data_IF_757533582684
#
_entry.id   IF_757533582684
#
_cell.length_a   1.000
_cell.length_b   1.000
_cell.length_c   1.000
_cell.angle_alpha   90.00
_cell.angle_beta   90.00
_cell.angle_gamma   90.00
#
_symmetry.space_group_name_H-M   'P 1'
#
loop_
_entity.id
_entity.type
_entity.pdbx_description
1 polymer ?
#
# COMPACT_ATOMS: atom_id res chain seq x y z
N UNK A 1 -22.91 -91.87 -8.36
CA UNK A 1 -22.11 -91.03 -9.56
C UNK A 1 -23.82 -89.89 -10.13
N UNK A 2 -23.98 -89.41 -9.03
CA UNK A 2 -25.42 -88.18 -9.16
C UNK A 2 -24.76 -86.52 -8.69
N UNK A 3 -23.30 -86.58 -8.26
CA UNK A 3 -22.64 -85.00 -7.73
C UNK A 3 -21.72 -84.35 -8.98
N UNK A 4 -21.17 -85.34 -9.38
CA UNK A 4 -20.05 -84.98 -10.54
C UNK A 4 -20.68 -84.16 -12.08
N UNK A 5 -22.19 -84.68 -12.43
CA UNK A 5 -22.70 -83.88 -13.58
C UNK A 5 -23.27 -82.75 -13.23
N UNK A 6 -23.55 -82.10 -12.20
CA UNK A 6 -24.29 -80.64 -12.15
C UNK A 6 -22.67 -79.14 -11.50
N UNK A 7 -21.62 -80.07 -11.53
CA UNK A 7 -20.27 -79.52 -11.44
C UNK A 7 -19.84 -78.64 -12.86
N UNK A 8 -20.22 -79.56 -13.98
CA UNK A 8 -19.71 -79.33 -15.33
C UNK A 8 -20.48 -78.00 -15.70
N UNK A 9 -21.93 -77.94 -15.80
CA UNK A 9 -23.15 -77.06 -16.28
C UNK A 9 -22.91 -75.49 -15.93
N UNK A 10 -22.07 -75.87 -14.84
CA UNK A 10 -22.19 -74.32 -13.95
C UNK A 10 -20.49 -73.44 -14.32
N UNK A 11 -19.93 -74.16 -15.18
CA UNK A 11 -18.70 -73.60 -16.00
C UNK A 11 -18.93 -72.78 -17.23
N UNK A 12 -20.17 -73.07 -18.02
CA UNK A 12 -20.36 -73.01 -19.46
C UNK A 12 -21.50 -71.31 -19.27
N UNK A 13 -21.53 -70.67 -18.33
CA UNK A 13 -22.40 -69.50 -18.24
C UNK A 13 -21.61 -67.90 -17.54
N UNK A 14 -20.18 -68.48 -17.65
CA UNK A 14 -18.85 -66.90 -17.38
C UNK A 14 -18.47 -67.01 -18.25
N UNK A 15 -18.55 -67.05 -19.10
CA UNK A 15 -17.75 -66.81 -20.68
C UNK A 15 -18.37 -66.28 -21.82
N UNK A 16 -19.78 -65.13 -21.18
CA UNK A 16 -20.64 -64.92 -22.64
C UNK A 16 -20.77 -63.53 -22.05
N UNK A 17 -20.10 -62.56 -21.25
CA UNK A 17 -20.00 -61.25 -21.27
C UNK A 17 -19.03 -60.49 -20.78
N UNK A 18 -18.27 -60.27 -21.31
CA UNK A 18 -17.04 -59.69 -21.70
C UNK A 18 -16.01 -59.23 -23.17
N UNK A 19 -16.83 -58.91 -24.23
CA UNK A 19 -16.45 -58.26 -25.56
C UNK A 19 -17.60 -57.90 -26.00
N UNK A 20 -18.17 -56.63 -26.28
CA UNK A 20 -18.39 -55.59 -27.00
C UNK A 20 -18.90 -54.53 -26.79
N UNK A 21 -18.95 -53.82 -26.03
CA UNK A 21 -19.68 -52.69 -25.32
C UNK A 21 -18.60 -51.47 -25.60
N UNK A 22 -17.54 -51.71 -26.27
CA UNK A 22 -16.30 -50.34 -26.55
C UNK A 22 -16.50 -50.03 -28.27
N UNK A 23 -16.87 -50.91 -28.85
CA UNK A 23 -17.00 -51.60 -30.25
C UNK A 23 -17.85 -50.59 -31.00
N UNK A 24 -19.27 -51.17 -30.11
CA UNK A 24 -20.70 -50.71 -30.80
C UNK A 24 -20.74 -49.21 -29.79
N UNK A 25 -19.96 -48.63 -29.57
CA UNK A 25 -20.33 -47.47 -29.06
C UNK A 25 -19.23 -46.48 -30.34
N UNK A 26 -18.23 -46.97 -30.68
CA UNK A 26 -17.25 -46.34 -31.23
C UNK A 26 -17.97 -46.55 -32.82
N UNK A 27 -18.57 -47.42 -33.00
CA UNK A 27 -19.67 -47.37 -34.24
C UNK A 27 -20.80 -47.01 -34.56
N UNK A 28 -21.07 -46.54 -33.27
CA UNK A 28 -22.65 -45.49 -32.89
C UNK A 28 -21.68 -44.11 -33.33
N UNK A 29 -20.83 -43.93 -32.69
CA UNK A 29 -20.18 -42.25 -32.67
C UNK A 29 -19.98 -42.30 -33.95
N UNK A 30 -19.22 -43.03 -34.73
CA UNK A 30 -19.07 -42.77 -36.03
C UNK A 30 -19.61 -42.83 -37.13
N UNK A 31 -21.19 -43.65 -36.66
CA UNK A 31 -22.41 -43.22 -37.39
C UNK A 31 -23.14 -41.92 -37.47
N UNK A 32 -23.08 -41.82 -36.19
CA UNK A 32 -23.90 -40.22 -35.85
C UNK A 32 -22.79 -39.28 -36.31
N UNK A 33 -21.31 -39.27 -36.43
CA UNK A 33 -20.69 -37.88 -37.02
C UNK A 33 -21.31 -38.37 -38.05
N UNK A 34 -21.54 -39.31 -38.97
CA UNK A 34 -21.43 -38.93 -40.31
C UNK A 34 -23.23 -38.48 -40.69
N UNK A 35 -24.11 -39.10 -39.98
CA UNK A 35 -24.99 -38.37 -39.99
C UNK A 35 -25.60 -36.71 -40.10
N UNK A 36 -24.70 -36.73 -38.70
CA UNK A 36 -24.01 -34.93 -38.59
C UNK A 36 -23.66 -34.23 -39.71
N UNK A 37 -22.67 -34.85 -40.39
CA UNK A 37 -22.18 -34.28 -41.48
C UNK A 37 -23.25 -34.38 -43.12
N UNK A 38 -23.69 -35.29 -43.22
CA UNK A 38 -24.82 -35.39 -43.84
C UNK A 38 -26.35 -34.82 -43.74
N UNK A 39 -26.66 -34.07 -42.73
CA UNK A 39 -27.51 -33.28 -42.41
C UNK A 39 -27.18 -31.98 -41.81
N UNK A 40 -25.54 -31.69 -41.80
CA UNK A 40 -24.95 -30.28 -42.02
C UNK A 40 -24.61 -29.95 -43.37
N UNK A 41 -24.68 -30.84 -44.86
CA UNK A 41 -24.65 -30.86 -45.90
C UNK A 41 -25.67 -30.26 -46.20
N UNK A 42 -27.31 -31.28 -46.07
CA UNK A 42 -28.39 -30.41 -46.80
C UNK A 42 -28.84 -29.54 -45.88
N UNK A 43 -28.65 -29.09 -45.03
CA UNK A 43 -28.90 -27.51 -44.10
C UNK A 43 -28.02 -26.70 -45.18
N UNK A 44 -26.88 -26.95 -45.50
CA UNK A 44 -26.30 -25.93 -46.16
C UNK A 44 -26.74 -25.74 -47.47
N UNK A 45 -27.34 -26.81 -48.22
CA UNK A 45 -27.90 -27.13 -49.74
C UNK A 45 -29.27 -26.34 -49.77
N UNK A 46 -30.18 -26.77 -48.84
CA UNK A 46 -31.90 -26.05 -48.32
C UNK A 46 -31.14 -24.73 -48.61
N UNK A 47 -30.14 -24.01 -47.53
CA UNK A 47 -29.79 -22.76 -46.61
C UNK A 47 -29.59 -22.02 -48.85
N UNK A 48 -28.70 -22.68 -49.36
CA UNK A 48 -28.58 -22.58 -50.74
C UNK A 48 -29.24 -22.17 -51.84
N UNK A 49 -30.71 -22.98 -51.61
CA UNK A 49 -31.86 -23.15 -52.28
C UNK A 49 -32.76 -21.99 -52.02
N UNK A 50 -33.16 -21.72 -50.45
CA UNK A 50 -33.53 -20.47 -49.90
C UNK A 50 -33.30 -19.26 -50.30
N UNK A 51 -31.38 -19.27 -50.26
CA UNK A 51 -31.03 -17.72 -50.47
C UNK A 51 -31.38 -17.37 -52.07
N UNK A 52 -31.96 -18.27 -52.67
CA UNK A 52 -32.09 -18.29 -54.31
C UNK A 52 -33.44 -17.74 -54.91
N UNK A 53 -34.66 -18.24 -53.63
CA UNK A 53 -35.99 -18.05 -53.83
C UNK A 53 -36.24 -16.65 -53.16
N UNK A 54 -35.48 -16.09 -52.24
CA UNK A 54 -35.53 -14.95 -51.64
C UNK A 54 -34.35 -14.35 -51.23
N UNK A 55 -33.99 -13.81 -51.81
CA UNK A 55 -32.48 -13.21 -51.52
C UNK A 55 -32.20 -11.72 -50.74
N UNK A 56 -33.99 -11.27 -49.95
CA UNK A 56 -34.35 -10.94 -48.94
C UNK A 56 -34.30 -11.16 -47.50
N UNK A 57 -34.34 -12.27 -47.35
CA UNK A 57 -35.23 -13.43 -46.23
C UNK A 57 -33.85 -13.77 -45.37
N UNK A 58 -32.89 -13.99 -46.09
CA UNK A 58 -31.81 -15.05 -45.49
C UNK A 58 -30.09 -14.02 -44.92
N UNK A 59 -30.84 -12.67 -44.85
CA UNK A 59 -30.24 -12.55 -43.44
C UNK A 59 -30.35 -12.63 -42.15
N UNK A 60 -29.27 -13.72 -41.35
CA UNK A 60 -29.43 -14.43 -40.14
C UNK A 60 -29.33 -13.15 -39.04
N UNK A 61 -30.46 -12.61 -38.56
CA UNK A 61 -30.16 -11.78 -37.76
C UNK A 61 -29.76 -11.95 -36.10
N UNK A 62 -28.75 -11.62 -35.92
CA UNK A 62 -28.08 -11.95 -34.53
C UNK A 62 -28.85 -11.07 -33.66
N UNK A 63 -28.68 -11.93 -32.31
CA UNK A 63 -29.18 -11.43 -31.07
C UNK A 63 -28.25 -10.43 -30.42
N UNK A 64 -28.44 -8.99 -30.03
CA UNK A 64 -27.29 -8.58 -29.55
C UNK A 64 -27.73 -7.99 -28.48
N UNK A 65 -27.10 -7.24 -27.35
CA UNK A 65 -27.59 -6.18 -26.55
C UNK A 65 -26.68 -4.75 -26.42
N UNK A 66 -27.17 -3.97 -26.24
CA UNK A 66 -26.62 -2.61 -26.66
C UNK A 66 -26.83 -1.23 -24.88
N UNK A 67 -25.95 -0.85 -25.31
CA UNK A 67 -26.08 0.18 -24.36
C UNK A 67 -25.60 1.44 -24.61
N UNK A 68 -26.67 2.00 -24.39
CA UNK A 68 -26.29 3.71 -24.58
C UNK A 68 -25.21 4.52 -24.14
N UNK A 69 -24.64 5.06 -24.90
CA UNK A 69 -23.15 5.94 -24.67
C UNK A 69 -23.66 7.44 -23.71
N UNK A 70 -23.38 7.75 -22.80
CA UNK A 70 -23.96 9.10 -21.74
C UNK A 70 -22.70 9.01 -21.42
N UNK A 71 -22.62 10.26 -21.38
CA UNK A 71 -21.38 11.33 -20.26
C UNK A 71 -21.37 11.16 -18.79
N UNK A 72 -20.28 10.77 -18.53
CA UNK A 72 -20.31 10.05 -17.36
C UNK A 72 -18.91 10.96 -16.61
N UNK A 73 -19.06 11.03 -14.93
CA UNK A 73 -17.62 11.22 -14.62
C UNK A 73 -16.64 10.17 -14.57
N UNK A 74 -15.92 9.96 -15.17
CA UNK A 74 -14.10 8.85 -14.43
C UNK A 74 -13.09 9.37 -14.51
N UNK A 75 -12.74 8.92 -13.12
CA UNK A 75 -11.53 8.93 -12.42
C UNK A 75 -10.67 7.81 -12.19
N UNK A 76 -9.30 7.84 -12.69
CA UNK A 76 -8.42 7.01 -12.60
C UNK A 76 -7.59 7.11 -11.26
N UNK A 77 -7.26 5.80 -10.70
CA UNK A 77 -6.56 5.90 -9.73
C UNK A 77 -5.47 4.82 -10.06
N UNK A 78 -4.49 5.14 -9.54
CA UNK A 78 -2.73 4.80 -9.45
C UNK A 78 -3.08 3.94 -8.08
N UNK A 79 -2.96 2.61 -7.62
CA UNK A 79 -3.20 2.08 -6.68
C UNK A 79 -1.80 1.40 -6.35
N UNK A 80 -0.98 1.93 -5.31
CA UNK A 80 0.22 1.51 -4.34
C UNK A 80 0.20 0.98 -3.13
N UNK A 81 0.95 -0.14 -2.89
CA UNK A 81 0.94 -0.71 -1.53
C UNK A 81 1.58 0.56 -0.84
N UNK A 82 1.64 0.68 0.80
CA UNK A 82 2.29 1.40 1.52
C UNK A 82 2.03 1.47 2.72
N UNK A 83 2.91 1.47 3.74
CA UNK A 83 2.61 0.96 5.22
C UNK A 83 2.57 2.57 5.92
N UNK A 84 1.92 2.49 7.34
CA UNK A 84 1.95 3.51 8.24
C UNK A 84 3.28 3.79 8.97
N UNK A 85 4.00 4.86 8.86
CA UNK A 85 5.29 5.04 9.08
C UNK A 85 4.91 6.43 10.50
N UNK A 86 5.56 6.35 11.65
CA UNK A 86 5.51 7.35 12.84
C UNK A 86 7.23 7.90 11.82
N UNK A 87 7.23 9.07 12.31
CA UNK A 87 8.24 10.33 12.49
C UNK A 87 8.81 10.11 12.92
N UNK A 88 8.60 9.90 14.40
CA UNK A 88 9.45 9.72 15.81
C UNK A 88 9.62 8.07 16.07
N UNK A 89 10.21 7.68 15.38
CA UNK A 89 10.52 6.27 16.28
C UNK A 89 12.19 6.47 17.08
N UNK A 90 12.26 6.40 18.23
CA UNK A 90 13.58 6.44 18.52
C UNK A 90 14.11 5.52 19.54
N UNK A 91 15.07 4.88 19.19
CA UNK A 91 15.92 4.09 20.27
C UNK A 91 16.58 4.79 21.28
N UNK A 92 16.52 5.03 22.81
CA UNK A 92 17.33 5.99 23.35
C UNK A 92 18.16 4.77 23.96
N UNK A 93 19.58 5.04 23.81
CA UNK A 93 20.87 4.42 24.53
C UNK A 93 20.90 5.21 25.83
N UNK A 94 21.70 4.26 26.12
CA UNK A 94 22.53 5.29 27.88
C UNK A 94 23.57 5.99 27.37
N UNK A 95 24.11 6.80 28.17
CA UNK A 95 24.99 7.92 28.00
C UNK A 95 26.15 7.71 29.16
N UNK A 96 25.49 7.14 30.02
CA UNK A 96 26.91 6.54 30.69
C UNK A 96 26.80 4.75 31.12
N UNK A 97 27.60 4.23 31.52
CA UNK A 97 27.71 3.28 31.37
C UNK A 97 28.35 2.73 32.74
N UNK A 98 27.02 1.53 33.27
CA UNK A 98 27.01 1.27 34.87
C UNK A 98 26.01 -0.03 35.09
N UNK A 99 25.49 -0.38 36.05
CA UNK A 99 24.64 -1.14 36.40
C UNK A 99 23.07 -0.40 36.58
N UNK A 100 22.25 -0.74 36.06
CA UNK A 100 20.72 -0.17 36.60
C UNK A 100 20.37 -0.03 38.09
N UNK A 101 20.24 0.53 38.55
CA UNK A 101 19.89 0.81 40.05
C UNK A 101 17.77 1.18 40.08
N UNK A 102 17.34 1.40 38.96
CA UNK A 102 16.20 1.45 39.03
C UNK A 102 15.46 1.86 37.36
N UNK A 103 14.26 0.86 36.99
CA UNK A 103 13.29 0.95 35.47
C UNK A 103 11.93 1.78 36.53
N UNK A 104 11.63 3.12 35.63
CA UNK A 104 10.85 3.57 35.93
C UNK A 104 9.61 3.22 35.22
N UNK A 105 10.20 3.25 33.55
CA UNK A 105 9.08 3.03 32.62
C UNK A 105 8.88 1.19 32.27
N UNK A 106 7.50 1.25 32.06
CA UNK A 106 7.01 -0.23 31.10
C UNK A 106 6.80 -0.05 29.81
N UNK A 107 6.54 -1.41 29.20
CA UNK A 107 6.25 -1.17 28.29
C UNK A 107 4.97 -1.03 28.29
N UNK A 108 4.66 -0.18 26.71
CA UNK A 108 2.71 0.50 26.98
C UNK A 108 2.52 1.79 27.43
N UNK A 109 3.69 2.37 28.86
CA UNK A 109 3.80 3.21 29.46
C UNK A 109 3.63 4.35 28.48
N UNK A 110 2.74 5.85 28.35
CA UNK A 110 2.91 6.99 27.98
C UNK A 110 3.84 7.61 28.82
N UNK A 111 4.80 8.45 27.72
CA UNK A 111 6.07 9.01 28.46
C UNK A 111 6.15 10.39 27.85
N UNK A 112 6.48 11.47 28.47
CA UNK A 112 6.91 12.71 27.93
C UNK A 112 8.65 12.97 27.90
N UNK A 113 9.12 14.09 27.03
CA UNK A 113 10.11 14.13 26.80
C UNK A 113 10.46 15.05 27.83
N UNK A 114 12.35 14.21 28.20
CA UNK A 114 12.92 14.39 29.76
C UNK A 114 12.10 13.86 30.56
N UNK A 115 11.55 13.02 30.39
CA UNK A 115 11.08 11.92 31.51
C UNK A 115 11.85 10.84 31.57
N UNK A 116 12.28 10.25 33.23
CA UNK A 116 13.23 9.33 33.74
C UNK A 116 12.70 8.11 33.19
N UNK A 117 13.35 7.68 32.44
CA UNK A 117 12.95 6.13 32.21
C UNK A 117 13.71 4.75 32.71
N UNK A 118 14.90 4.96 33.36
CA UNK A 118 16.00 4.08 34.28
C UNK A 118 16.57 5.32 34.99
N UNK A 119 17.10 4.30 36.02
CA UNK A 119 18.58 5.12 36.51
C UNK A 119 19.64 4.62 36.71
N UNK A 120 20.71 4.62 36.25
CA UNK A 120 22.23 3.99 36.47
C UNK A 120 22.84 4.45 37.38
N UNK A 121 23.75 3.83 38.33
CA UNK A 121 24.39 3.78 39.45
C UNK A 121 24.98 5.23 39.35
N UNK A 122 24.91 5.79 40.26
CA UNK A 122 25.25 7.61 40.64
C UNK A 122 25.83 7.84 41.98
N UNK A 123 26.26 6.78 42.60
CA UNK A 123 26.49 6.76 44.15
C UNK A 123 28.32 7.17 44.00
N UNK A 124 28.62 6.94 42.52
CA UNK A 124 30.40 7.84 43.18
C UNK A 124 30.37 9.35 42.61
N UNK A 125 29.58 9.72 41.38
CA UNK A 125 29.26 10.81 40.63
C UNK A 125 28.65 11.91 41.56
N UNK A 126 27.66 11.36 42.41
CA UNK A 126 26.72 12.08 43.67
C UNK A 126 27.82 12.21 44.64
N UNK A 127 28.69 11.66 45.24
CA UNK A 127 29.62 12.14 46.09
C UNK A 127 30.62 13.04 46.07
N UNK A 128 31.02 13.04 44.63
CA UNK A 128 32.10 14.05 43.91
C UNK A 128 31.48 15.36 43.36
N UNK A 129 30.36 14.89 43.24
CA UNK A 129 29.90 16.37 43.24
C UNK A 129 29.10 17.31 44.58
N UNK A 130 29.09 16.23 45.59
CA UNK A 130 28.83 16.56 46.92
C UNK A 130 30.18 17.55 47.43
N UNK A 131 31.35 16.76 47.25
CA UNK A 131 32.59 17.17 47.27
C UNK A 131 33.24 18.19 46.37
N UNK A 132 32.85 18.87 45.54
CA UNK A 132 33.03 19.98 44.63
C UNK A 132 32.36 21.03 45.14
N UNK A 133 30.91 20.78 45.82
CA UNK A 133 30.00 21.68 46.10
C UNK A 133 30.40 22.65 47.33
N UNK A 134 31.13 21.48 48.16
CA UNK A 134 31.79 22.04 49.47
C UNK A 134 32.71 22.73 49.12
N UNK A 135 33.45 22.46 48.15
CA UNK A 135 34.79 23.17 48.01
C UNK A 135 34.61 24.30 47.34
N UNK A 136 33.44 24.65 46.44
CA UNK A 136 32.94 25.95 45.67
C UNK A 136 32.14 26.58 46.91
N UNK A 137 31.85 26.46 47.98
CA UNK A 137 31.23 26.99 49.23
C UNK A 137 32.46 28.01 49.63
N UNK A 138 33.77 27.34 49.76
CA UNK A 138 34.96 27.65 50.39
C UNK A 138 35.60 28.87 49.93
N UNK A 139 35.96 28.52 48.42
CA UNK A 139 36.80 29.37 47.22
C UNK A 139 35.70 30.57 47.12
N UNK A 140 34.35 30.64 47.21
CA UNK A 140 33.25 31.98 46.83
C UNK A 140 33.79 32.57 48.10
N UNK A 141 33.58 32.02 49.72
CA UNK A 141 33.50 32.75 50.34
C UNK A 141 35.06 33.43 50.25
N UNK A 142 36.26 32.55 49.57
CA UNK A 142 37.47 33.50 49.46
C UNK A 142 37.31 34.78 48.87
N UNK A 143 36.79 34.49 47.25
CA UNK A 143 36.63 35.08 46.56
C UNK A 143 35.72 36.65 46.85
N UNK A 144 34.75 35.96 47.53
CA UNK A 144 34.06 37.34 48.18
C UNK A 144 34.99 38.66 49.00
N UNK A 145 35.79 37.55 49.96
CA UNK A 145 36.42 38.53 50.94
C UNK A 145 37.59 39.30 50.20
N UNK A 146 38.19 38.16 49.24
CA UNK A 146 38.92 39.59 47.81
C UNK A 146 38.55 40.34 47.42
N UNK A 147 37.04 40.07 46.65
CA UNK A 147 36.58 41.02 45.82
C UNK A 147 36.25 42.31 46.78
N UNK A 148 35.76 42.28 48.21
CA UNK A 148 35.13 43.29 49.30
C UNK A 148 36.88 44.25 49.28
N UNK A 149 37.61 43.70 49.44
CA UNK A 149 39.18 43.81 49.25
C UNK A 149 39.30 45.31 48.73
N UNK A 150 39.12 44.61 47.34
CA UNK A 150 39.68 44.92 45.88
C UNK A 150 38.92 46.27 45.54
N UNK A 151 37.36 46.22 45.92
CA UNK A 151 36.40 47.37 45.83
C UNK A 151 36.65 48.20 46.71
N UNK A 152 37.81 48.21 47.85
CA UNK A 152 38.10 48.76 48.87
C UNK A 152 39.49 49.34 48.52
N UNK A 153 39.86 49.38 47.69
CA UNK A 153 41.41 49.52 47.31
C UNK A 153 42.80 48.98 47.99
N UNK A 154 41.94 47.59 48.59
CA UNK A 154 42.90 47.44 49.83
C UNK A 154 43.38 46.11 48.93
N UNK A 155 44.73 45.95 48.83
CA UNK A 155 45.26 44.30 48.76
C UNK A 155 45.65 44.51 46.68
N UNK A 156 46.08 43.34 46.01
CA UNK A 156 46.57 43.59 45.09
C UNK A 156 45.42 42.80 43.71
N UNK A 157 45.45 43.50 42.88
CA UNK A 157 44.60 42.95 41.90
C UNK A 157 44.97 41.80 40.96
N UNK A 158 46.03 41.20 41.31
CA UNK A 158 46.55 40.01 41.20
C UNK A 158 45.70 38.84 41.86
N UNK A 159 45.64 38.88 43.73
CA UNK A 159 45.19 38.53 44.56
C UNK A 159 43.37 38.22 43.96
N UNK A 160 42.78 39.29 43.54
CA UNK A 160 41.49 39.19 43.29
C UNK A 160 41.30 38.74 42.38
N UNK A 161 41.65 38.42 41.03
CA UNK A 161 42.17 37.77 39.63
C UNK A 161 41.90 36.52 40.12
N UNK A 162 42.81 35.92 40.80
CA UNK A 162 43.45 34.67 41.56
C UNK A 162 42.01 33.76 42.01
N UNK A 163 41.44 34.40 42.74
CA UNK A 163 40.77 34.00 44.00
C UNK A 163 39.09 33.79 42.60
N UNK A 164 38.86 35.36 42.28
CA UNK A 164 38.17 34.72 40.69
C UNK A 164 38.11 33.62 39.47
N UNK A 165 38.94 33.26 39.08
CA UNK A 165 39.78 32.58 38.58
C UNK A 165 39.51 31.02 39.11
N UNK A 166 40.13 31.00 40.30
CA UNK A 166 39.62 29.36 41.50
C UNK A 166 38.44 29.46 41.43
N UNK A 167 37.37 30.11 41.95
CA UNK A 167 36.24 30.20 41.68
C UNK A 167 35.30 29.60 40.61
N UNK A 168 35.18 30.31 39.35
CA UNK A 168 35.16 30.00 37.90
C UNK A 168 35.71 28.52 37.64
N UNK A 169 36.81 28.47 37.71
CA UNK A 169 37.48 27.09 37.70
C UNK A 169 36.92 26.01 38.53
N UNK A 170 35.97 25.78 39.46
CA UNK A 170 35.32 25.25 40.01
C UNK A 170 34.41 25.00 39.99
N UNK A 171 33.51 26.17 39.77
CA UNK A 171 32.10 26.51 38.97
C UNK A 171 31.88 25.86 37.40
N UNK A 172 33.01 25.32 37.02
CA UNK A 172 33.19 24.64 35.77
C UNK A 172 33.01 23.17 35.57
N UNK A 173 34.36 22.63 36.87
CA UNK A 173 33.97 21.49 37.53
C UNK A 173 32.72 20.66 37.95
N UNK A 174 31.98 21.74 38.73
CA UNK A 174 30.43 21.38 39.30
C UNK A 174 29.63 21.36 38.66
N UNK A 175 30.01 22.30 37.19
CA UNK A 175 28.39 22.07 35.97
C UNK A 175 28.97 20.63 34.92
N UNK A 176 30.07 19.95 34.74
CA UNK A 176 30.72 19.08 34.62
C UNK A 176 29.98 17.83 34.82
N UNK A 177 30.20 17.91 36.59
CA UNK A 177 29.91 16.80 37.34
C UNK A 177 28.04 16.78 37.34
N UNK A 178 27.34 17.83 37.52
CA UNK A 178 26.10 17.80 36.99
C UNK A 178 25.76 17.06 35.72
N UNK A 179 26.35 17.04 34.56
CA UNK A 179 25.84 16.86 33.36
C UNK A 179 26.83 15.22 33.13
N UNK A 180 27.79 14.87 34.10
CA UNK A 180 27.87 13.45 34.41
C UNK A 180 26.89 12.77 35.00
N UNK A 181 25.92 13.62 36.02
CA UNK A 181 25.02 13.23 37.05
C UNK A 181 23.87 12.97 36.42
N UNK A 182 23.61 13.46 35.49
CA UNK A 182 22.15 13.77 34.31
C UNK A 182 22.51 12.91 33.51
N UNK A 183 23.74 12.15 32.89
CA UNK A 183 23.76 11.08 31.90
C UNK A 183 23.80 10.40 32.92
N UNK A 184 23.61 9.58 34.07
CA UNK A 184 23.25 8.52 34.62
C UNK A 184 21.77 7.86 34.92
N UNK A 185 20.90 9.07 34.15
CA UNK A 185 18.83 9.19 33.84
C UNK A 185 19.12 9.25 32.33
N UNK A 186 18.52 7.55 31.97
CA UNK A 186 17.87 7.28 30.57
C UNK A 186 16.64 8.09 30.67
N UNK A 187 16.68 9.31 29.78
CA UNK A 187 15.69 10.20 29.33
C UNK A 187 14.80 9.86 28.50
N UNK A 188 13.65 10.43 28.09
CA UNK A 188 13.14 9.91 26.73
C UNK A 188 13.28 11.47 25.84
N UNK A 189 13.81 11.41 24.46
CA UNK A 189 13.72 12.57 24.07
C UNK A 189 12.62 12.91 23.08
N UNK A 190 11.56 12.07 23.82
CA UNK A 190 10.30 12.48 22.82
C UNK A 190 9.09 12.60 23.50
N UNK A 191 7.96 13.08 23.29
CA UNK A 191 6.58 12.64 23.89
C UNK A 191 6.14 11.50 23.22
N UNK A 192 5.85 10.25 23.92
CA UNK A 192 5.35 8.92 23.27
C UNK A 192 5.29 7.81 24.09
N UNK A 193 4.77 6.31 23.47
CA UNK A 193 4.82 5.37 24.15
C UNK A 193 6.09 4.60 24.20
N UNK A 194 6.26 3.80 25.39
CA UNK A 194 7.44 3.02 25.33
C UNK A 194 7.26 1.72 24.72
N UNK A 195 8.17 1.07 23.55
CA UNK A 195 7.21 0.11 22.72
C UNK A 195 8.34 -0.59 23.17
N UNK A 196 9.43 -0.72 23.33
CA UNK A 196 10.79 -1.61 24.02
C UNK A 196 11.07 -1.12 25.27
N UNK A 197 11.49 -2.18 26.47
CA UNK A 197 12.37 -1.86 27.49
C UNK A 197 13.28 -2.87 27.31
N UNK A 198 14.55 -2.66 27.15
CA UNK A 198 15.60 -3.82 26.67
C UNK A 198 16.36 -3.90 27.59
N UNK A 199 16.06 -3.33 28.96
CA UNK A 199 17.34 -3.20 30.33
C UNK A 199 15.57 -4.05 31.17
N UNK A 200 17.00 -4.40 32.45
CA UNK A 200 16.33 -4.78 33.87
C UNK A 200 17.39 -4.43 35.09
N UNK A 201 17.22 -3.63 35.77
CA UNK A 201 16.99 -3.67 36.96
C UNK A 201 18.36 -4.66 37.57
N UNK A 202 19.49 -4.52 38.23
CA UNK A 202 20.95 -5.05 38.33
C UNK A 202 21.64 -5.12 37.09
N UNK A 203 20.88 -5.03 35.84
CA UNK A 203 21.86 -4.98 34.53
C UNK A 203 22.93 -3.87 34.08
N UNK A 204 24.05 -4.41 33.61
CA UNK A 204 24.91 -2.93 33.35
C UNK A 204 24.90 -3.00 31.55
N UNK A 205 24.82 -1.88 31.70
CA UNK A 205 24.35 -1.51 30.51
C UNK A 205 25.57 -0.24 29.69
N UNK A 206 25.56 0.05 28.53
CA UNK A 206 26.82 0.67 27.58
C UNK A 206 25.50 1.31 26.75
N UNK A 207 26.46 2.42 26.22
CA UNK A 207 26.33 3.16 24.98
C UNK A 207 26.20 2.43 23.76
N UNK A 208 26.35 0.74 23.59
CA UNK A 208 25.97 0.12 22.34
C UNK A 208 25.00 -0.29 22.29
N UNK A 209 23.85 -0.58 23.37
CA UNK A 209 22.71 -1.31 22.99
C UNK A 209 21.56 -0.53 23.62
N UNK A 210 20.43 0.14 23.05
CA UNK A 210 19.16 0.87 22.81
C UNK A 210 18.60 -0.28 24.70
N UNK A 211 18.55 1.11 25.75
CA UNK A 211 17.98 0.81 26.64
C UNK A 211 16.36 0.70 26.47
N UNK A 212 15.66 1.08 25.57
CA UNK A 212 14.54 1.36 25.47
C UNK A 212 14.05 1.96 23.99
N UNK A 213 12.89 1.61 23.91
CA UNK A 213 12.50 2.50 22.47
C UNK A 213 11.10 3.38 22.37
N UNK A 214 10.88 4.39 22.41
CA UNK A 214 10.05 5.54 22.22
C UNK A 214 9.52 5.98 20.97
N UNK A 215 8.04 5.49 20.85
CA UNK A 215 7.09 5.92 19.50
C UNK A 215 6.10 6.89 20.11
N UNK A 216 6.39 7.85 19.16
CA UNK A 216 5.49 8.80 18.88
C UNK A 216 4.24 8.61 17.89
N UNK A 217 2.98 8.03 18.20
CA UNK A 217 2.00 7.78 17.71
C UNK A 217 0.85 9.02 17.16
N UNK A 218 1.22 10.07 17.59
CA UNK A 218 0.45 11.20 17.31
C UNK A 218 0.41 12.32 16.14
N UNK A 219 2.03 12.00 15.05
CA UNK A 219 1.64 12.64 13.77
C UNK A 219 2.11 10.73 12.89
N UNK A 220 1.09 9.90 12.35
CA UNK A 220 1.30 9.13 11.51
C UNK A 220 1.33 9.53 10.06
N UNK A 221 1.76 8.65 9.66
CA UNK A 221 1.77 8.83 7.72
C UNK A 221 1.64 7.16 7.31
N UNK A 222 1.03 7.17 6.14
CA UNK A 222 0.53 6.38 5.24
C UNK A 222 2.28 6.69 3.88
N UNK A 223 3.02 6.31 4.21
CA UNK A 223 3.97 5.81 3.06
C UNK A 223 3.66 5.03 1.77
N UNK A 224 3.68 5.49 1.05
CA UNK A 224 4.36 4.39 -0.18
C UNK A 224 5.65 4.89 -1.16
N UNK A 225 5.66 4.14 -2.22
CA UNK A 225 6.74 4.22 -3.70
C UNK A 225 6.09 4.60 -4.77
N UNK A 226 5.75 4.88 -5.67
CA UNK A 226 5.25 5.37 -6.82
C UNK A 226 6.44 5.18 -7.95
N UNK A 227 6.22 4.72 -8.76
CA UNK A 227 7.08 5.07 -10.09
C UNK A 227 7.61 6.15 -10.98
N UNK A 228 8.33 6.43 -11.78
CA UNK A 228 8.87 7.91 -12.15
C UNK A 228 8.01 8.07 -13.19
N UNK A 229 7.40 7.19 -13.56
CA UNK A 229 6.38 7.40 -14.50
C UNK A 229 5.21 8.24 -14.22
N UNK A 230 4.70 8.24 -13.40
CA UNK A 230 4.10 9.07 -12.40
C UNK A 230 4.89 10.50 -11.94
N UNK A 231 5.64 10.48 -12.24
CA UNK A 231 6.63 11.81 -11.84
C UNK A 231 5.94 13.35 -12.16
N UNK A 232 4.74 14.03 -13.08
CA UNK A 232 4.60 14.38 -13.77
C UNK A 232 3.40 14.47 -13.66
N UNK A 233 2.29 13.37 -13.20
CA UNK A 233 0.68 13.48 -12.86
C UNK A 233 0.46 13.19 -11.79
N UNK A 234 1.56 13.21 -10.57
CA UNK A 234 0.99 13.10 -8.91
C UNK A 234 2.19 13.54 -8.30
N UNK A 235 1.67 14.83 -7.63
CA UNK A 235 2.51 15.80 -6.50
C UNK A 235 1.55 16.36 -4.95
N UNK A 236 2.36 17.09 -4.52
CA UNK A 236 1.88 17.49 -3.12
C UNK A 236 0.71 18.07 -3.54
N UNK A 237 -0.25 17.75 -2.87
CA UNK A 237 -1.80 18.62 -2.51
C UNK A 237 -2.21 17.42 -3.69
N UNK A 238 -2.65 16.32 -4.56
CA UNK A 238 -2.79 15.42 -5.02
C UNK A 238 -3.89 14.51 -4.04
N UNK A 239 -5.60 14.43 -4.50
CA UNK A 239 -6.13 13.61 -3.89
C UNK A 239 -5.85 12.07 -3.70
N UNK A 240 -5.75 11.78 -2.85
CA UNK A 240 -5.63 9.91 -2.25
C UNK A 240 -6.69 9.60 -1.34
N UNK A 241 -7.08 8.39 -1.42
CA UNK A 241 -7.69 7.15 -0.39
C UNK A 241 -6.61 6.57 0.08
N UNK A 242 -6.35 6.03 1.19
CA UNK A 242 -6.05 5.61 1.98
C UNK A 242 -6.64 4.92 2.41
N UNK A 243 -6.71 3.44 2.27
CA UNK A 243 -7.14 2.05 2.75
C UNK A 243 -6.04 1.31 3.69
N UNK A 244 -6.88 1.11 4.70
CA UNK A 244 -6.55 -0.18 5.34
C UNK A 244 -7.31 -1.66 5.54
N UNK A 245 -6.69 -2.52 4.94
CA UNK A 245 -7.50 -3.52 4.20
C UNK A 245 -7.96 -4.33 5.63
N UNK A 246 -7.02 -4.52 6.84
CA UNK A 246 -7.58 -5.20 8.03
C UNK A 246 -8.12 -4.36 8.64
N UNK A 247 -8.29 -2.95 8.96
CA UNK A 247 -9.40 -2.44 9.50
C UNK A 247 -10.75 -2.25 8.62
N UNK A 248 -10.83 -2.68 7.58
CA UNK A 248 -11.98 -2.35 6.62
C UNK A 248 -11.85 -1.12 6.67
N UNK A 249 -11.52 0.37 6.65
CA UNK A 249 -11.59 1.91 6.43
C UNK A 249 -11.01 2.12 5.39
N UNK A 250 -11.30 3.27 4.86
CA UNK A 250 -11.05 4.16 3.89
C UNK A 250 -11.05 5.63 4.39
N UNK A 251 -9.95 6.61 4.29
CA UNK A 251 -9.71 7.70 4.47
C UNK A 251 -9.18 8.39 3.33
N UNK A 252 -9.76 9.28 2.70
CA UNK A 252 -9.60 10.60 1.56
C UNK A 252 -8.97 11.43 2.80
N UNK A 253 -7.73 11.84 1.84
CA UNK A 253 -6.73 12.96 2.04
C UNK A 253 -6.27 14.01 1.04
N UNK A 254 -4.91 14.13 1.39
CA UNK A 254 -3.86 14.56 0.30
C UNK A 254 -2.56 14.36 0.49
N UNK A 255 -1.52 14.07 -0.94
CA UNK A 255 -0.47 14.06 -1.04
C UNK A 255 0.24 14.80 0.05
N UNK A 256 0.53 14.46 1.07
CA UNK A 256 1.63 16.26 1.60
C UNK A 256 2.70 16.39 1.62
N UNK A 257 3.58 15.03 0.53
CA UNK A 257 4.86 14.77 0.51
C UNK A 257 5.12 13.67 -0.94
N UNK A 258 5.52 14.92 -2.01
CA UNK A 258 6.25 13.54 -2.79
C UNK A 258 8.02 14.11 -3.02
N UNK A 259 8.58 12.96 -3.37
CA UNK A 259 9.94 13.31 -3.19
C UNK A 259 10.06 13.41 -4.63
N UNK A 260 11.84 14.67 -4.57
CA UNK A 260 12.00 14.46 -6.04
C UNK A 260 13.17 14.19 -6.31
N UNK A 261 13.59 13.21 -5.23
CA UNK A 261 14.75 12.61 -5.79
C UNK A 261 13.75 11.25 -6.27
N UNK A 262 14.50 10.59 -7.14
CA UNK A 262 14.13 8.77 -7.15
C UNK A 262 15.00 8.27 -7.08
N UNK A 263 14.83 6.92 -6.44
CA UNK A 263 15.31 6.15 -6.14
C UNK A 263 15.98 5.08 -7.42
N UNK A 264 17.62 4.69 -7.28
CA UNK A 264 18.50 4.69 -8.70
C UNK A 264 17.61 3.00 -8.96
N UNK A 265 17.82 2.15 -7.78
CA UNK A 265 17.66 0.92 -7.77
C UNK A 265 16.13 0.29 -8.15
N UNK A 266 14.98 1.06 -7.11
CA UNK A 266 13.51 1.23 -7.57
C UNK A 266 13.08 1.80 -8.82
N UNK A 267 13.60 2.94 -9.57
CA UNK A 267 13.42 3.52 -10.08
C UNK A 267 11.63 4.56 -9.51
N UNK A 268 11.73 4.49 -8.20
CA UNK A 268 10.19 4.94 -7.56
C UNK A 268 10.82 6.18 -6.81
N UNK A 269 9.87 7.13 -6.39
CA UNK A 269 9.79 7.77 -5.60
C UNK A 269 8.97 7.88 -4.26
N UNK A 270 9.15 8.07 -3.48
CA UNK A 270 8.45 8.44 -2.36
C UNK A 270 7.39 9.51 -2.23
N UNK A 271 5.83 8.90 -1.94
CA UNK A 271 4.56 9.39 -1.57
C UNK A 271 4.60 9.57 0.00
N UNK A 272 4.07 10.74 0.81
CA UNK A 272 3.58 10.73 2.12
C UNK A 272 2.06 11.25 1.90
N UNK A 273 1.22 10.68 2.97
CA UNK A 273 0.28 11.03 3.81
C UNK A 273 -0.01 11.09 5.02
N UNK A 274 -0.58 12.70 5.29
CA UNK A 274 -1.01 12.39 6.76
C UNK A 274 -1.78 11.72 7.04
N UNK A 275 -1.49 11.02 8.08
CA UNK A 275 -2.83 10.33 9.29
C UNK A 275 -4.06 10.82 10.03
N UNK A 276 -3.24 12.32 10.46
CA UNK A 276 -3.98 12.45 11.91
C UNK A 276 -3.45 11.74 12.93
N UNK A 277 -3.95 12.30 14.17
CA UNK A 277 -4.25 11.55 15.81
C UNK A 277 -5.07 10.59 15.53
N UNK A 278 -5.13 9.17 15.35
CA UNK A 278 -5.97 8.40 15.43
C UNK A 278 -5.67 6.86 16.22
N UNK A 279 -6.09 6.79 17.46
CA UNK A 279 -5.98 5.42 18.08
C UNK A 279 -5.63 4.32 17.60
N UNK A 280 -6.33 3.83 16.52
CA UNK A 280 -6.55 2.63 15.65
C UNK A 280 -5.00 2.08 14.67
N UNK A 281 -5.03 4.09 14.25
CA UNK A 281 -3.61 3.64 13.50
C UNK A 281 -2.35 2.92 14.50
N UNK A 282 -1.60 2.27 13.83
CA UNK A 282 -0.18 1.74 14.54
C UNK A 282 0.37 1.70 13.01
N UNK A 283 1.98 2.11 13.66
CA UNK A 283 3.25 1.92 12.98
C UNK A 283 3.62 0.53 12.08
N UNK A 284 3.72 0.27 10.88
CA UNK A 284 4.46 -0.83 10.03
C UNK A 284 2.86 -0.99 9.93
N UNK A 285 1.36 -0.79 9.98
CA UNK A 285 0.31 -1.40 9.48
C UNK A 285 0.54 -1.34 7.78
N UNK A 286 -0.17 -2.05 7.45
CA UNK A 286 -0.27 -1.93 5.44
C UNK A 286 -1.64 -1.35 5.09
N UNK A 287 -1.04 -0.83 4.39
CA UNK A 287 -2.31 0.60 3.98
C UNK A 287 -1.89 0.53 2.30
N UNK A 288 -2.76 0.85 1.45
CA UNK A 288 -3.12 1.12 -0.13
C UNK A 288 -3.01 2.63 -0.23
N UNK A 289 -2.52 3.61 -0.96
CA UNK A 289 -2.98 4.51 -1.50
C UNK A 289 -3.20 4.40 -2.53
N UNK A 290 -4.45 5.06 -3.02
CA UNK A 290 -5.46 4.78 -4.73
C UNK A 290 -5.08 6.76 -4.45
N UNK A 291 -4.21 7.04 -5.25
CA UNK A 291 -4.16 8.17 -5.49
C UNK A 291 -4.64 8.58 -7.90
N UNK A 292 -5.32 9.57 -6.60
CA UNK A 292 -5.84 10.30 -8.16
C UNK A 292 -4.89 11.01 -9.29
N UNK A 293 -4.75 10.08 -10.23
CA UNK A 293 -3.81 10.69 -11.12
C UNK A 293 -4.56 11.48 -12.75
N UNK A 294 -5.95 11.11 -12.56
CA UNK A 294 -6.68 11.98 -13.91
C UNK A 294 -7.73 11.69 -13.53
N UNK A 295 -8.93 12.68 -13.86
CA UNK A 295 -10.11 13.01 -13.84
C UNK A 295 -10.85 13.83 -14.77
N UNK A 296 -12.19 13.60 -14.82
CA UNK A 296 -12.93 14.53 -16.11
C UNK A 296 -14.35 14.36 -15.91
N UNK A 297 -14.79 14.85 -15.89
CA UNK A 297 -16.65 14.91 -15.57
C UNK A 297 -17.25 15.00 -16.93
N UNK A 298 -16.67 15.26 -17.96
CA UNK A 298 -17.54 14.95 -19.37
C UNK A 298 -16.57 13.83 -19.98
N UNK A 299 -16.26 12.53 -19.71
CA UNK A 299 -16.24 11.34 -20.21
C UNK A 299 -16.96 10.57 -20.95
N UNK A 300 -16.68 10.05 -22.19
CA UNK A 300 -17.69 9.01 -22.86
C UNK A 300 -16.65 7.40 -22.51
N UNK A 301 -17.81 6.73 -21.57
CA UNK A 301 -17.34 5.71 -21.35
C UNK A 301 -17.98 4.49 -21.93
N UNK A 302 -16.69 3.25 -22.16
CA UNK A 302 -17.24 1.71 -22.58
C UNK A 302 -16.64 0.76 -21.75
N UNK A 303 -17.13 -0.36 -21.47
CA UNK A 303 -16.41 -1.60 -20.97
C UNK A 303 -15.46 -2.27 -22.05
N UNK A 304 -14.28 -2.24 -21.22
CA UNK A 304 -13.20 -2.15 -21.78
C UNK A 304 -13.24 -3.76 -22.99
N UNK A 305 -13.70 -4.42 -22.62
CA UNK A 305 -14.38 -6.02 -22.93
C UNK A 305 -14.87 -5.73 -24.76
N UNK A 306 -15.54 -4.93 -24.89
CA UNK A 306 -16.31 -4.58 -26.04
C UNK A 306 -14.99 -3.48 -27.34
N UNK A 307 -14.08 -3.21 -26.73
CA UNK A 307 -13.52 -2.57 -27.42
C UNK A 307 -12.31 -3.89 -28.19
N UNK A 308 -12.36 -3.83 -29.63
CA UNK A 308 -11.29 -4.60 -30.61
C UNK A 308 -10.40 -4.12 -30.94
N UNK A 309 -9.42 -4.45 -31.58
CA UNK A 309 -8.40 -4.55 -31.85
C UNK A 309 -8.10 -4.94 -33.77
N UNK A 310 -7.79 -3.91 -34.96
CA UNK A 310 -7.34 -4.67 -35.77
C UNK A 310 -6.45 -3.70 -36.72
N UNK A 311 -5.60 -3.81 -37.84
CA UNK A 311 -5.05 -3.14 -38.36
C UNK A 311 -5.00 -1.99 -38.44
N UNK A 312 -6.17 -1.57 -38.37
CA UNK A 312 -6.32 0.22 -38.58
C UNK A 312 -6.46 0.98 -36.82
N UNK A 313 -6.97 -0.48 -36.16
CA UNK A 313 -6.55 0.06 -34.59
C UNK A 313 -8.06 -0.27 -33.29
N UNK A 314 -8.08 0.28 -32.43
CA UNK A 314 -9.11 0.62 -31.59
C UNK A 314 -10.48 0.51 -32.20
N UNK A 315 -12.03 -0.27 -32.22
CA UNK A 315 -12.73 -0.22 -32.43
C UNK A 315 -13.86 -0.79 -31.40
N UNK A 316 -15.12 -0.24 -31.90
CA UNK A 316 -16.28 -0.96 -30.80
C UNK A 316 -17.34 -0.93 -32.23
N UNK A 317 -17.80 -1.89 -31.95
CA UNK A 317 -19.35 -2.41 -32.57
C UNK A 317 -20.27 -0.85 -32.25
N UNK A 318 -21.24 -0.25 -32.88
CA UNK A 318 -22.68 0.02 -32.67
C UNK A 318 -23.68 -0.08 -33.56
N UNK A 319 -25.10 -0.16 -32.69
CA UNK A 319 -26.15 -0.45 -33.56
C UNK A 319 -26.82 0.88 -34.19
N UNK A 320 -26.48 1.14 -35.47
CA UNK A 320 -27.55 2.11 -36.21
C UNK A 320 -28.64 1.76 -36.79
N UNK A 321 -29.59 2.46 -37.22
CA UNK A 321 -30.70 2.36 -37.83
C UNK A 321 -30.72 2.97 -39.16
N UNK A 322 -30.37 1.77 -40.18
CA UNK A 322 -30.49 1.99 -42.04
C UNK A 322 -31.57 1.36 -42.36
N UNK A 323 -32.29 1.99 -43.08
CA UNK A 323 -33.39 2.12 -43.94
C UNK A 323 -34.80 0.99 -43.09
N UNK A 324 -34.62 1.35 -41.80
CA UNK A 324 -35.73 0.61 -40.73
C UNK A 324 -34.94 -0.73 -40.36
N UNK A 325 -34.07 -1.28 -40.29
CA UNK A 325 -33.43 -2.09 -39.91
C UNK A 325 -31.97 -1.87 -39.13
N UNK A 326 -32.10 -2.24 -38.10
CA UNK A 326 -30.87 -2.42 -37.17
C UNK A 326 -29.69 -3.34 -37.86
N UNK A 327 -28.81 -2.43 -37.79
CA UNK A 327 -27.40 -2.73 -38.24
C UNK A 327 -26.20 -2.43 -37.73
N UNK A 328 -24.81 -3.33 -37.40
CA UNK A 328 -23.94 -3.24 -37.42
C UNK A 328 -23.06 -2.25 -37.61
N UNK A 329 -22.70 -1.08 -37.18
CA UNK A 329 -21.54 -0.31 -37.62
C UNK A 329 -20.03 -0.84 -36.81
N UNK A 330 -19.08 -0.59 -37.58
CA UNK A 330 -17.72 -0.73 -37.00
C UNK A 330 -17.03 1.05 -36.57
N UNK A 331 -17.19 1.11 -35.42
CA UNK A 331 -16.72 2.66 -35.06
C UNK A 331 -15.57 2.82 -34.38
N UNK A 332 -14.34 3.51 -35.40
CA UNK A 332 -13.31 3.29 -34.58
C UNK A 332 -13.14 4.45 -33.61
N UNK A 333 -12.49 3.89 -32.71
CA UNK A 333 -12.17 4.79 -31.26
C UNK A 333 -10.42 4.80 -30.71
N UNK A 334 -10.46 6.26 -30.25
CA UNK A 334 -8.97 6.73 -29.39
C UNK A 334 -9.36 5.66 -27.84
N UNK A 335 -8.66 5.43 -27.88
CA UNK A 335 -9.06 5.22 -26.02
C UNK A 335 -8.29 5.75 -25.58
N UNK A 336 -8.54 6.44 -24.31
CA UNK A 336 -8.10 7.35 -23.15
C UNK A 336 -7.28 6.66 -22.03
N UNK A 337 -7.95 6.48 -20.83
CA UNK A 337 -7.10 5.83 -19.80
C UNK A 337 -8.40 5.11 -19.36
N UNK A 338 -7.62 3.89 -19.06
CA UNK A 338 -8.82 2.36 -18.34
C UNK A 338 -8.63 2.24 -16.87
N UNK A 339 -9.66 2.24 -16.37
CA UNK A 339 -9.45 1.68 -14.82
C UNK A 339 -10.49 0.95 -14.69
N UNK A 340 -10.61 -0.25 -13.43
CA UNK A 340 -11.89 -1.48 -13.55
C UNK A 340 -12.64 -1.60 -14.40
N UNK A 341 -11.89 -2.13 -15.62
CA UNK A 341 -12.26 -2.78 -16.97
C UNK A 341 -13.71 -1.44 -17.13
N UNK A 342 -13.66 -0.28 -17.09
CA UNK A 342 -14.28 1.13 -17.97
C UNK A 342 -13.34 1.80 -18.59
N UNK A 343 -13.15 1.89 -19.99
CA UNK A 343 -12.55 2.33 -20.61
C UNK A 343 -13.22 4.13 -21.27
N UNK A 344 -12.03 4.76 -21.22
CA UNK A 344 -12.46 6.53 -21.68
C UNK A 344 -12.52 6.25 -23.23
N UNK A 345 -13.40 6.80 -24.14
CA UNK A 345 -13.14 6.75 -25.09
C UNK A 345 -13.14 8.87 -25.52
N UNK A 346 -11.93 8.90 -25.65
CA UNK A 346 -11.65 10.20 -26.48
C UNK A 346 -12.52 10.87 -27.73
N UNK A 347 -12.51 9.63 -28.68
CA UNK A 347 -12.48 9.83 -29.84
C UNK A 347 -12.85 9.02 -30.53
N UNK A 348 -14.72 9.34 -31.57
CA UNK A 348 -14.91 7.80 -32.62
C UNK A 348 -16.01 8.02 -31.77
N UNK A 349 -17.16 8.05 -30.64
CA UNK A 349 -18.19 7.62 -30.17
C UNK A 349 -18.94 9.39 -29.86
N UNK A 350 -20.53 8.80 -30.30
CA UNK A 350 -20.84 10.65 -29.74
C UNK A 350 -22.00 9.67 -28.98
N UNK A 351 -22.49 11.19 -27.69
CA UNK A 351 -23.54 10.79 -26.61
C UNK A 351 -24.80 10.32 -27.36
N UNK A 352 -25.85 9.16 -26.90
CA UNK A 352 -26.30 8.73 -27.67
C UNK A 352 -26.43 7.54 -28.53
N UNK A 353 -24.96 7.24 -28.86
CA UNK A 353 -24.74 6.13 -29.52
C UNK A 353 -24.84 4.53 -28.85
N UNK A 354 -25.33 3.90 -29.14
CA UNK A 354 -25.77 2.46 -29.19
C UNK A 354 -24.67 1.61 -29.19
N UNK A 355 -24.06 1.49 -28.45
CA UNK A 355 -22.70 0.29 -28.24
C UNK A 355 -23.50 -0.91 -28.04
N UNK A 356 -22.53 -1.79 -28.93
CA UNK A 356 -22.97 -3.19 -28.15
C UNK A 356 -22.18 -3.66 -27.90
N UNK A 357 -22.83 -4.39 -26.45
CA UNK A 357 -22.00 -5.10 -25.28
C UNK A 357 -22.39 -6.55 -24.73
N UNK A 358 -22.93 -7.61 -26.06
CA UNK A 358 -22.93 -8.59 -25.48
C UNK A 358 -23.59 -9.22 -27.52
N UNK A 359 -22.79 -10.32 -27.62
CA UNK A 359 -22.97 -10.83 -29.02
C UNK A 359 -22.16 -10.30 -30.15
N UNK A 360 -20.81 -9.57 -29.40
CA UNK A 360 -20.11 -8.71 -30.69
C UNK A 360 -19.13 -9.73 -31.10
N UNK A 361 -18.56 -10.60 -30.37
CA UNK A 361 -17.39 -11.31 -30.87
C UNK A 361 -17.85 -12.54 -32.14
N UNK A 362 -19.40 -12.31 -32.69
CA UNK A 362 -19.41 -12.98 -33.75
C UNK A 362 -20.00 -12.07 -34.99
N UNK A 363 -19.91 -10.68 -35.15
CA UNK A 363 -20.65 -9.88 -35.51
C UNK A 363 -19.18 -9.37 -36.37
N UNK A 364 -20.28 -8.60 -38.34
CA UNK A 364 -19.25 -7.83 -39.19
C UNK A 364 -20.26 -6.83 -39.36
N UNK A 365 -19.40 -5.71 -39.96
CA UNK A 365 -20.08 -4.64 -40.34
C UNK A 365 -20.78 -5.11 -41.42
N UNK A 366 -22.30 -4.62 -41.05
CA UNK A 366 -23.47 -4.71 -41.88
C UNK A 366 -24.57 -5.35 -41.51
N UNK A 367 -24.26 -6.58 -40.24
CA UNK A 367 -24.95 -7.59 -40.08
C UNK A 367 -25.86 -7.24 -39.69
N UNK A 368 -26.96 -7.61 -39.89
CA UNK A 368 -28.29 -7.21 -39.20
C UNK A 368 -28.31 -7.92 -38.02
N UNK A 369 -29.27 -6.96 -36.98
CA UNK A 369 -29.16 -7.68 -35.63
C UNK A 369 -30.15 -7.31 -35.24
N UNK A 370 -30.93 -8.14 -33.84
CA UNK A 370 -31.98 -7.53 -32.94
C UNK A 370 -32.13 -7.56 -31.54
N UNK A 371 -32.60 -6.53 -30.85
CA UNK A 371 -31.82 -6.46 -29.37
C UNK A 371 -32.97 -7.05 -28.31
#
# INVERSE_FOLDING_TARGET
MKRILILLTAASIIVACGKNAGTDKKAELEKLKKEHSDITKKIADLEAELAKENPNENQKVKFVAVDTVEVSSFTHYVEIHGQVQSDQNINVFPRSMGPVTKVYAQVGQQVKKGQVLAKIDDALISKNMEELKTRLELVTTIYNKQKNLWDQKIGTEVAYLQAKNNKEALENSLATAKEQLDNTNIKSPIDGIVDQADVKEGEMVNGARPAFRVINSSQLKATGELAESYLNTVGAGDAVIVVFPDLKKEITGKINFAAKAISPISRTFKVEVNLGNNAEYRPNMISVLKIIDYTTNNALTVPMNIIQADQEGNYVYIAVEEAGKLTVKKAAVKVGQVYRGTAEILSGLSVGDRVITVGYQELNQGDLINL
#
